data_IF_036378024618
#
_entry.id   IF_036378024618
#
_cell.length_a   1.000
_cell.length_b   1.000
_cell.length_c   1.000
_cell.angle_alpha   90.00
_cell.angle_beta   90.00
_cell.angle_gamma   90.00
#
_symmetry.space_group_name_H-M   'P 1'
#
loop_
_entity.id
_entity.type
_entity.pdbx_description
1 polymer ?
#
# COMPACT_ATOMS: atom_id res chain seq x y z
N UNK A 1 -1.38 -17.31 -0.91
CA UNK A 1 -1.61 -16.08 -0.54
C UNK A 1 -3.28 -16.23 -0.64
N UNK A 2 -3.98 -15.90 0.43
CA UNK A 2 -5.35 -15.72 0.19
C UNK A 2 -5.62 -13.86 0.24
N UNK A 3 -6.78 -13.60 -0.49
CA UNK A 3 -7.13 -12.09 -0.46
C UNK A 3 -6.94 -11.10 0.58
N UNK A 4 -7.57 -11.75 1.90
CA UNK A 4 -7.48 -11.72 3.39
C UNK A 4 -6.11 -11.24 3.36
N UNK A 5 -4.65 -12.00 3.05
CA UNK A 5 -3.52 -12.13 3.20
C UNK A 5 -3.06 -10.31 2.71
N UNK A 6 -3.88 -10.94 1.11
CA UNK A 6 -3.07 -9.71 0.30
C UNK A 6 -4.15 -8.08 0.79
N UNK A 7 -4.67 -8.39 1.09
CA UNK A 7 -5.51 -7.07 2.19
C UNK A 7 -4.43 -6.81 3.36
N UNK A 8 -3.96 -7.62 4.07
CA UNK A 8 -3.54 -7.05 5.27
C UNK A 8 -2.09 -6.48 4.97
N UNK A 9 -1.45 -7.12 3.71
CA UNK A 9 -0.56 -6.67 3.29
C UNK A 9 -0.17 -5.57 2.70
N UNK A 10 -1.07 -5.34 2.12
CA UNK A 10 -1.71 -3.93 1.21
C UNK A 10 -2.07 -2.18 2.48
N UNK A 11 -2.56 -3.10 4.04
CA UNK A 11 -2.29 -2.20 5.12
C UNK A 11 -1.58 -1.88 5.39
N UNK A 12 -0.19 -2.83 5.41
CA UNK A 12 0.96 -2.82 6.37
C UNK A 12 2.06 -1.74 5.65
N UNK A 13 1.85 -2.05 4.09
CA UNK A 13 2.56 -1.04 3.24
C UNK A 13 1.97 0.32 3.28
N UNK A 14 0.45 0.17 3.00
CA UNK A 14 0.28 1.60 3.29
C UNK A 14 0.81 2.51 4.51
N UNK A 15 0.92 1.66 5.51
CA UNK A 15 1.36 2.46 6.72
C UNK A 15 2.60 3.26 7.07
N UNK A 16 2.85 1.96 6.54
CA UNK A 16 4.93 2.36 6.55
C UNK A 16 5.05 3.30 5.01
N UNK A 17 4.96 3.62 4.34
CA UNK A 17 4.66 4.66 3.19
C UNK A 17 3.84 5.75 3.75
N UNK A 18 3.09 6.01 4.41
CA UNK A 18 2.02 7.13 5.26
C UNK A 18 2.61 7.62 6.05
N UNK A 19 3.69 7.20 7.11
CA UNK A 19 4.57 7.60 7.91
C UNK A 19 5.58 8.14 7.88
N UNK A 20 6.34 8.14 6.49
CA UNK A 20 7.78 8.00 6.10
C UNK A 20 8.07 9.75 5.82
N UNK A 21 8.96 9.97 6.89
CA UNK A 21 9.66 11.65 5.83
C UNK A 21 10.36 11.28 5.20
N UNK A 22 11.21 9.98 5.29
CA UNK A 22 11.48 9.40 4.22
C UNK A 22 11.83 8.17 4.34
N UNK A 23 11.82 6.98 3.60
CA UNK A 23 11.29 5.64 3.26
C UNK A 23 12.49 4.97 2.67
N UNK A 24 13.22 4.44 3.45
CA UNK A 24 14.11 3.03 2.88
C UNK A 24 14.02 1.75 2.36
N UNK A 25 14.02 1.44 1.44
CA UNK A 25 13.61 0.41 1.15
C UNK A 25 14.80 -0.30 0.19
N UNK A 26 15.33 -1.78 0.40
CA UNK A 26 16.29 -2.57 0.30
C UNK A 26 17.50 -1.70 -0.86
N UNK A 27 17.82 -0.63 0.22
CA UNK A 27 19.09 0.52 0.30
C UNK A 27 18.57 1.25 -0.43
N UNK A 28 17.19 1.49 -0.76
CA UNK A 28 16.92 3.03 -1.89
C UNK A 28 16.03 4.07 -0.97
N UNK A 29 16.81 4.96 -0.71
CA UNK A 29 15.97 6.20 0.26
C UNK A 29 14.81 6.86 -1.10
N UNK A 30 13.85 6.82 -0.48
CA UNK A 30 12.53 7.27 -1.53
C UNK A 30 12.14 8.48 -0.69
N UNK A 31 12.24 9.88 -1.27
CA UNK A 31 11.84 10.96 -1.74
C UNK A 31 10.25 10.95 -0.77
N UNK A 32 10.16 12.00 -0.05
CA UNK A 32 8.82 11.90 0.89
C UNK A 32 7.53 12.26 -0.73
N UNK A 33 7.99 12.66 -1.78
CA UNK A 33 7.02 12.67 -2.43
C UNK A 33 6.64 11.71 -3.34
N UNK A 34 8.00 10.80 -3.48
CA UNK A 34 7.82 9.08 -4.37
C UNK A 34 6.90 8.05 -3.55
N UNK A 35 7.61 8.17 -1.80
CA UNK A 35 6.34 7.59 -1.12
C UNK A 35 4.94 7.77 -1.05
N UNK A 36 4.59 8.99 -1.07
CA UNK A 36 3.51 9.83 -1.77
C UNK A 36 2.74 8.55 -2.35
N UNK A 37 3.85 9.04 -3.66
CA UNK A 37 3.00 8.51 -5.04
C UNK A 37 3.05 6.52 -5.11
N UNK A 38 3.77 5.86 -4.20
CA UNK A 38 3.24 4.70 -4.04
C UNK A 38 2.27 4.69 -2.76
N UNK A 39 2.23 4.87 -1.74
CA UNK A 39 1.52 4.97 -0.97
C UNK A 39 -0.19 5.07 -1.87
N UNK A 40 -0.17 5.99 -2.49
CA UNK A 40 -1.56 6.19 -3.78
C UNK A 40 -1.88 4.75 -4.58
N UNK A 41 -0.55 4.36 -5.33
CA UNK A 41 -0.64 2.99 -5.78
C UNK A 41 -1.70 2.07 -4.84
N UNK A 42 -0.93 1.85 -3.79
CA UNK A 42 -1.48 0.58 -3.00
C UNK A 42 -2.65 0.97 -2.40
N UNK A 43 -2.97 1.68 -1.72
CA UNK A 43 -4.70 2.53 -1.26
C UNK A 43 -5.70 2.29 -2.75
N UNK A 44 -5.21 2.59 -3.62
CA UNK A 44 -5.64 2.07 -5.38
C UNK A 44 -6.23 0.13 -5.44
N UNK A 45 -5.27 -0.25 -4.86
CA UNK A 45 -4.78 -1.45 -4.61
C UNK A 45 -6.03 -2.24 -3.88
N UNK A 46 -5.78 -1.62 -2.41
CA UNK A 46 -6.62 -1.84 -1.08
C UNK A 46 -8.31 -1.76 -1.25
N UNK A 47 -8.58 -0.32 -2.46
CA UNK A 47 -9.81 -0.39 -2.88
C UNK A 47 -10.67 -1.31 -3.49
N UNK A 48 -10.00 -2.12 -4.71
CA UNK A 48 -9.94 -3.06 -5.41
C UNK A 48 -10.22 -4.11 -5.12
N UNK A 49 -9.34 -4.40 -3.81
CA UNK A 49 -9.13 -5.98 -3.38
C UNK A 49 -10.47 -5.72 -2.57
N UNK A 50 -10.71 -4.74 -1.86
CA UNK A 50 -12.07 -4.40 -0.58
C UNK A 50 -13.13 -4.78 -2.21
N UNK A 51 -12.98 -3.91 -2.82
CA UNK A 51 -14.24 -4.21 -3.81
C UNK A 51 -14.65 -5.79 -4.07
N UNK A 52 -13.87 -6.22 -4.43
CA UNK A 52 -13.89 -7.59 -5.14
C UNK A 52 -14.19 -8.51 -4.11
N UNK A 53 -13.65 -8.46 -2.70
CA UNK A 53 -14.16 -8.96 -1.12
C UNK A 53 -15.46 -9.31 -1.14
N UNK A 54 -16.14 -7.39 -0.85
CA UNK A 54 -17.49 -7.38 -0.75
C UNK A 54 -18.19 -7.74 -2.44
N UNK A 55 -17.96 -8.46 -3.38
CA UNK A 55 -18.50 -8.53 -4.12
C UNK A 55 -19.42 -7.08 -5.26
N UNK A 56 -18.54 -5.79 -5.00
CA UNK A 56 -19.45 -5.23 -5.72
C UNK A 56 -18.86 -4.66 -6.92
N UNK A 57 -18.28 -5.77 -7.78
CA UNK A 57 -18.21 -6.21 -9.18
C UNK A 57 -18.71 -7.48 -9.72
#
# INVERSE_FOLDING_TARGET
MSLDDAIRELERLIAIYYLGNNYVSDSVEFSREESRLIMRSIMQALEIAEMIKDKKL
#
